data_IF_037247560823
#
_entry.id   IF_037247560823
#
_cell.length_a   1.000
_cell.length_b   1.000
_cell.length_c   1.000
_cell.angle_alpha   90.00
_cell.angle_beta   90.00
_cell.angle_gamma   90.00
#
_symmetry.space_group_name_H-M   'P 1'
#
loop_
_entity.id
_entity.type
_entity.pdbx_description
1 polymer ?
#
# COMPACT_ATOMS: atom_id res chain seq x y z
N UNK A 1 48.38 -15.56 8.71
CA UNK A 1 47.77 -15.75 7.25
C UNK A 1 46.13 -15.87 7.44
N UNK A 2 45.52 -15.03 7.18
CA UNK A 2 43.95 -14.12 6.84
C UNK A 2 43.05 -15.27 6.60
N UNK A 3 41.55 -15.59 7.20
CA UNK A 3 40.86 -16.46 7.17
C UNK A 3 39.95 -15.67 6.06
N UNK A 4 39.98 -16.28 5.04
CA UNK A 4 38.90 -15.67 3.89
C UNK A 4 37.51 -15.30 4.42
N UNK A 5 37.37 -14.44 4.15
CA UNK A 5 36.01 -13.73 4.54
C UNK A 5 35.22 -14.25 2.85
N UNK A 6 34.25 -15.33 3.79
CA UNK A 6 33.46 -15.74 2.24
C UNK A 6 32.60 -14.21 1.54
N UNK A 7 32.88 -14.26 0.21
CA UNK A 7 32.45 -13.37 -0.11
C UNK A 7 30.31 -13.41 -0.09
N UNK A 8 29.46 -12.82 0.61
CA UNK A 8 28.46 -12.46 0.43
C UNK A 8 27.81 -12.59 -1.04
N UNK A 9 27.21 -13.71 -1.36
CA UNK A 9 26.45 -13.59 -2.79
C UNK A 9 26.11 -12.16 -2.72
N UNK A 10 26.40 -11.15 -3.73
CA UNK A 10 25.88 -10.06 -4.38
C UNK A 10 24.54 -10.33 -4.41
N UNK A 11 23.61 -9.69 -3.75
CA UNK A 11 22.28 -10.62 -4.27
C UNK A 11 21.68 -10.29 -5.55
N UNK A 12 21.17 -10.67 -6.52
CA UNK A 12 21.16 -10.84 -8.08
C UNK A 12 19.69 -9.60 -7.91
N UNK A 13 19.25 -8.80 -7.09
CA UNK A 13 18.00 -8.09 -7.28
C UNK A 13 18.41 -6.53 -7.18
N UNK A 14 19.30 -5.73 -7.92
CA UNK A 14 19.37 -4.55 -8.05
C UNK A 14 18.23 -3.87 -8.24
N UNK A 15 16.57 -4.33 -8.07
CA UNK A 15 15.77 -3.91 -8.78
C UNK A 15 14.46 -3.84 -7.10
N UNK A 16 13.19 -2.76 -7.91
CA UNK A 16 12.25 -2.51 -6.52
C UNK A 16 11.51 -4.53 -6.08
N UNK A 17 11.21 -4.36 -4.94
CA UNK A 17 10.23 -5.93 -4.86
C UNK A 17 9.17 -5.35 -4.42
N UNK A 18 8.35 -6.27 -4.82
CA UNK A 18 6.83 -6.53 -4.18
C UNK A 18 6.60 -7.70 -3.70
N UNK A 19 6.05 -7.17 -2.35
CA UNK A 19 5.36 -8.42 -1.82
C UNK A 19 3.62 -8.04 -1.91
N UNK A 20 3.19 -9.13 -2.75
CA UNK A 20 1.81 -8.77 -2.87
C UNK A 20 0.71 -10.11 -1.48
N UNK A 21 0.29 -9.15 -0.57
CA UNK A 21 -0.81 -9.69 0.31
C UNK A 21 -2.34 -9.89 -0.23
N UNK A 22 -2.55 -11.34 -0.92
CA UNK A 22 -4.20 -11.10 -1.27
C UNK A 22 -4.91 -11.89 -0.16
N UNK A 23 -6.31 -11.88 -0.09
CA UNK A 23 -6.94 -12.35 1.04
C UNK A 23 -7.97 -13.61 0.30
N UNK A 24 -8.40 -14.72 0.79
CA UNK A 24 -9.46 -15.56 0.91
C UNK A 24 -10.08 -15.81 2.05
N UNK A 25 -11.85 -16.73 1.93
CA UNK A 25 -11.99 -16.58 2.84
C UNK A 25 -13.18 -15.64 3.40
N UNK A 26 -12.60 -14.56 3.90
CA UNK A 26 -13.48 -13.61 4.79
C UNK A 26 -12.38 -12.09 4.93
N UNK A 27 -13.40 -11.19 4.80
CA UNK A 27 -12.92 -9.67 5.36
C UNK A 27 -12.41 -9.54 6.90
N UNK A 28 -11.66 -9.16 6.95
CA UNK A 28 -11.19 -8.64 8.46
C UNK A 28 -10.64 -9.49 9.44
N UNK A 29 -9.76 -11.18 8.83
CA UNK A 29 -9.05 -11.82 9.33
C UNK A 29 -7.31 -11.89 9.35
N UNK A 30 -7.22 -10.15 9.60
CA UNK A 30 -6.12 -9.50 9.77
C UNK A 30 -5.17 -9.30 8.85
N UNK A 31 -5.52 -9.41 7.73
CA UNK A 31 -4.43 -9.03 6.48
C UNK A 31 -3.74 -7.52 6.45
N UNK A 32 -4.23 -6.48 7.27
CA UNK A 32 -3.99 -5.21 7.07
C UNK A 32 -2.40 -5.49 8.67
N UNK A 33 -2.83 -6.11 9.22
CA UNK A 33 -1.64 -6.46 10.19
C UNK A 33 -0.90 -7.71 9.91
N UNK A 34 -0.96 -8.49 8.99
CA UNK A 34 0.06 -8.90 8.56
C UNK A 34 0.70 -8.64 7.36
N UNK A 35 0.36 -7.91 6.43
CA UNK A 35 0.92 -7.41 6.43
C UNK A 35 1.84 -5.88 6.62
N UNK A 36 1.50 -5.24 7.74
CA UNK A 36 2.49 -4.37 8.51
C UNK A 36 3.55 -5.26 9.28
N UNK A 37 3.62 -6.38 9.73
CA UNK A 37 4.40 -7.38 10.62
C UNK A 37 5.53 -7.48 9.38
N UNK A 38 4.99 -8.03 8.32
CA UNK A 38 5.92 -8.61 7.45
C UNK A 38 6.70 -6.89 6.71
N UNK A 39 6.18 -5.39 6.57
CA UNK A 39 6.75 -4.56 5.98
C UNK A 39 8.01 -4.30 7.86
N UNK A 40 7.43 -4.53 9.39
CA UNK A 40 8.29 -3.92 10.48
C UNK A 40 9.57 -4.73 10.17
N UNK A 41 9.55 -6.23 9.47
CA UNK A 41 11.07 -7.41 9.73
C UNK A 41 11.14 -6.86 8.63
N UNK A 42 11.08 -6.48 7.70
CA UNK A 42 12.08 -5.87 6.27
C UNK A 42 12.47 -4.95 6.51
N UNK A 43 11.83 -3.64 7.41
CA UNK A 43 12.82 -2.63 7.67
C UNK A 43 13.60 -2.90 8.58
N UNK A 44 13.56 -3.54 9.89
CA UNK A 44 14.26 -4.14 10.81
C UNK A 44 15.42 -5.16 10.13
N UNK A 45 15.42 -5.68 8.94
CA UNK A 45 16.58 -6.23 8.30
C UNK A 45 17.15 -5.06 7.32
N UNK A 46 16.75 -4.02 7.85
CA UNK A 46 17.33 -2.75 6.75
C UNK A 46 16.68 -2.35 5.56
N UNK A 47 16.04 -3.00 5.04
CA UNK A 47 15.30 -2.66 3.70
C UNK A 47 14.39 -1.28 3.95
N UNK A 48 14.16 -0.72 2.68
CA UNK A 48 13.40 0.41 2.09
C UNK A 48 11.77 -0.22 2.14
N UNK A 49 11.17 0.42 2.79
CA UNK A 49 9.37 -0.26 2.51
C UNK A 49 8.35 0.68 2.52
N UNK A 50 7.06 0.25 1.48
CA UNK A 50 6.36 1.61 1.59
C UNK A 50 5.34 0.48 0.95
N UNK A 51 4.21 1.00 1.33
CA UNK A 51 2.64 0.24 1.30
C UNK A 51 1.99 0.95 0.48
N UNK A 52 1.08 0.13 -0.61
CA UNK A 52 -0.13 0.35 -1.08
C UNK A 52 -1.20 -1.03 -0.84
N UNK A 53 -2.52 0.24 -0.67
CA UNK A 53 -3.34 -0.64 -0.43
C UNK A 53 -4.58 -0.19 -1.42
N UNK A 54 -4.93 -1.60 -1.96
CA UNK A 54 -6.05 -1.53 -3.26
C UNK A 54 -7.33 -1.83 -2.83
N UNK A 55 -8.32 -0.58 -2.84
CA UNK A 55 -9.40 -1.32 -2.19
C UNK A 55 -10.50 -1.19 -4.03
N UNK A 56 -11.17 -2.57 -3.69
CA UNK A 56 -11.84 -2.87 -4.92
C UNK A 56 -13.61 -1.59 -4.88
N UNK A 57 -13.82 -0.58 -4.04
CA UNK A 57 -14.37 0.28 -3.83
C UNK A 57 -14.64 0.98 -4.71
N UNK A 58 -15.64 1.71 -5.60
CA UNK A 58 -16.05 2.29 -6.80
C UNK A 58 -16.00 3.98 -5.83
N UNK A 59 -16.18 4.63 -4.49
CA UNK A 59 -15.91 5.63 -4.00
C UNK A 59 -14.68 5.97 -4.72
N UNK A 60 -13.80 7.36 -4.79
CA UNK A 60 -12.72 7.58 -5.17
C UNK A 60 -11.67 7.68 -3.80
N UNK A 61 -12.15 8.17 -2.98
CA UNK A 61 -11.99 8.45 -1.17
C UNK A 61 -12.58 8.06 -0.76
N UNK A 62 -12.35 7.32 0.63
CA UNK A 62 -13.32 6.86 1.74
C UNK A 62 -13.95 7.91 2.41
N UNK A 63 -14.02 8.81 2.74
CA UNK A 63 -14.42 10.37 2.70
C UNK A 63 -15.84 10.53 2.56
N UNK A 64 -16.44 9.35 1.47
CA UNK A 64 -17.61 9.50 0.60
C UNK A 64 -18.41 8.54 1.26
N UNK A 65 -17.52 7.72 2.22
CA UNK A 65 -18.49 6.68 2.90
C UNK A 65 -18.76 6.71 4.00
N UNK A 66 -20.27 5.78 4.53
CA UNK A 66 -20.30 6.12 5.45
C UNK A 66 -19.38 5.09 6.59
N UNK A 67 -18.95 6.34 7.87
CA UNK A 67 -18.06 5.29 8.82
C UNK A 67 -18.84 4.42 9.85
N UNK A 68 -19.76 4.28 9.54
CA UNK A 68 -20.44 3.44 10.22
C UNK A 68 -20.88 1.88 10.06
N UNK A 69 -21.15 1.78 8.53
CA UNK A 69 -20.83 0.68 7.76
C UNK A 69 -19.57 0.16 7.21
N UNK A 70 -18.63 0.67 7.16
CA UNK A 70 -17.54 0.68 5.99
C UNK A 70 -16.00 0.78 7.14
N UNK A 71 -16.30 1.33 8.20
CA UNK A 71 -14.82 1.19 9.20
C UNK A 71 -14.65 3.32 8.83
N UNK A 72 -13.78 3.43 9.65
CA UNK A 72 -12.99 5.12 9.74
C UNK A 72 -12.43 5.36 9.24
N UNK A 73 -12.39 6.28 8.17
CA UNK A 73 -11.56 7.36 7.62
C UNK A 73 -10.32 7.72 8.27
N UNK A 74 -9.24 7.51 7.71
CA UNK A 74 -8.12 7.61 8.02
C UNK A 74 -7.50 8.46 6.92
N UNK A 75 -6.90 10.08 7.77
CA UNK A 75 -6.82 11.11 6.69
C UNK A 75 -4.97 11.03 7.15
N UNK A 76 -4.33 11.25 5.77
CA UNK A 76 -2.75 10.94 5.22
C UNK A 76 -2.10 12.36 5.81
N UNK A 77 -1.14 12.42 5.64
CA UNK A 77 -0.06 13.29 5.89
C UNK A 77 -0.35 14.58 4.81
N UNK A 78 -1.14 14.11 3.19
CA UNK A 78 -1.09 15.17 2.17
C UNK A 78 -2.68 15.43 2.38
N UNK A 79 -3.28 15.19 3.40
CA UNK A 79 -4.50 15.34 3.41
C UNK A 79 -5.30 14.74 3.04
N UNK A 80 -5.31 13.43 2.26
CA UNK A 80 -6.04 12.47 1.27
C UNK A 80 -6.75 11.29 2.65
N UNK A 81 -7.71 11.13 2.46
CA UNK A 81 -9.10 10.61 2.75
C UNK A 81 -8.54 9.12 2.71
N UNK A 82 -8.32 7.93 3.27
CA UNK A 82 -8.30 6.78 2.85
C UNK A 82 -8.75 5.60 3.91
N UNK A 83 -8.43 4.51 3.67
CA UNK A 83 -8.82 3.05 4.47
C UNK A 83 -8.09 3.36 5.61
N UNK A 84 -8.56 2.51 6.77
CA UNK A 84 -7.92 2.65 8.30
C UNK A 84 -6.92 1.61 7.84
N UNK A 85 -6.43 1.22 7.20
CA UNK A 85 -5.42 -0.02 6.97
C UNK A 85 -4.21 0.76 6.74
N UNK A 86 -4.73 1.66 5.66
CA UNK A 86 -3.43 3.01 5.97
C UNK A 86 -2.47 3.01 7.20
N UNK A 87 -3.70 3.93 7.84
CA UNK A 87 -2.98 4.13 9.16
C UNK A 87 -2.68 3.26 10.04
N UNK A 88 -2.85 1.65 9.48
CA UNK A 88 -2.04 0.85 10.22
C UNK A 88 -0.52 0.38 9.89
N UNK A 89 -0.85 0.61 8.57
CA UNK A 89 0.68 0.94 7.79
C UNK A 89 1.30 1.56 8.25
N UNK A 90 1.10 3.05 8.37
CA UNK A 90 1.96 3.84 8.77
C UNK A 90 1.86 4.06 10.78
N UNK A 91 1.28 3.78 11.54
CA UNK A 91 1.83 3.22 12.79
C UNK A 91 2.66 1.93 13.03
N UNK A 92 2.49 0.95 11.95
CA UNK A 92 3.76 -0.44 12.43
C UNK A 92 4.76 -0.34 11.78
N UNK A 93 4.67 0.26 10.46
CA UNK A 93 6.19 0.73 9.70
C UNK A 93 7.12 2.20 10.22
N UNK A 94 6.19 2.52 10.62
CA UNK A 94 6.51 4.26 10.36
C UNK A 94 7.22 4.99 9.62
N UNK A 95 6.22 4.86 8.51
CA UNK A 95 5.81 5.25 7.62
C UNK A 95 5.26 6.75 7.44
N UNK A 96 5.28 7.32 6.03
CA UNK A 96 4.84 8.91 5.69
C UNK A 96 3.78 8.16 4.33
N UNK A 97 2.67 7.90 4.38
CA UNK A 97 1.61 7.57 3.43
C UNK A 97 0.60 8.80 2.66
N UNK A 98 0.74 8.71 1.55
CA UNK A 98 0.18 10.04 0.07
C UNK A 98 -1.26 9.11 0.18
N UNK A 99 -1.62 10.08 -0.53
CA UNK A 99 -3.22 9.85 -1.53
C UNK A 99 -3.08 8.82 -2.52
N UNK A 100 -1.64 8.78 -2.99
CA UNK A 100 -1.09 7.95 -3.72
C UNK A 100 -1.12 6.14 -3.43
N UNK A 101 -0.79 6.04 -1.85
CA UNK A 101 -1.06 4.84 -1.66
C UNK A 101 -2.18 4.16 -1.51
N UNK A 102 -3.17 4.66 -1.92
CA UNK A 102 -4.52 4.55 -1.97
C UNK A 102 -5.36 3.92 -3.27
N UNK A 103 -5.26 3.10 -3.83
CA UNK A 103 -5.38 3.05 -5.24
C UNK A 103 -7.15 2.53 -4.98
N UNK A 104 -8.33 2.74 -5.49
CA UNK A 104 -9.51 2.23 -5.14
C UNK A 104 -10.07 1.98 -6.80
N UNK A 105 -10.76 1.17 -7.12
CA UNK A 105 -11.64 1.81 -8.44
C UNK A 105 -11.94 2.46 -8.66
N UNK A 106 -12.87 3.45 -8.33
CA UNK A 106 -13.33 4.82 -8.27
C UNK A 106 -11.89 5.78 -8.77
N UNK A 107 -10.91 5.42 -8.26
CA UNK A 107 -10.02 6.54 -8.95
C UNK A 107 -9.25 6.52 -10.13
N UNK A 108 -9.30 5.08 -10.32
CA UNK A 108 -9.04 4.57 -11.63
C UNK A 108 -10.12 5.04 -13.16
N UNK A 109 -11.00 4.83 -12.29
CA UNK A 109 -12.36 4.66 -13.30
C UNK A 109 -12.77 6.41 -13.85
N UNK A 110 -12.42 6.94 -12.70
CA UNK A 110 -12.17 8.72 -13.00
C UNK A 110 -11.22 8.87 -13.79
N UNK A 111 -10.09 8.13 -13.51
CA UNK A 111 -8.86 9.11 -14.17
C UNK A 111 -8.97 8.88 -16.07
N UNK A 112 -9.48 7.01 -15.70
CA UNK A 112 -9.51 7.06 -17.38
C UNK A 112 -10.25 7.51 -18.29
N UNK A 113 -12.18 7.72 -17.66
CA UNK A 113 -12.39 9.14 -18.06
C UNK A 113 -12.35 10.43 -18.79
N UNK A 114 -12.05 10.80 -17.46
CA UNK A 114 -10.47 11.98 -17.91
C UNK A 114 -9.81 12.12 -19.11
N UNK A 115 -9.09 10.60 -19.11
CA UNK A 115 -7.68 10.15 -20.30
C UNK A 115 -8.79 10.51 -21.78
N UNK A 116 -10.33 9.94 -21.34
CA UNK A 116 -11.00 10.01 -22.88
C UNK A 116 -11.41 10.85 -23.19
N UNK A 117 -11.87 11.65 -22.54
CA UNK A 117 -12.28 13.10 -22.97
C UNK A 117 -11.68 14.09 -23.11
N UNK A 118 -10.39 13.95 -23.13
CA UNK A 118 -8.98 14.44 -23.36
C UNK A 118 -7.86 14.15 -24.99
N UNK A 119 -8.74 12.96 -25.47
CA UNK A 119 -8.58 12.27 -26.31
C UNK A 119 -6.95 11.08 -26.45
N UNK A 120 -6.56 11.02 -24.88
CA UNK A 120 -5.71 10.83 -24.53
C UNK A 120 -5.95 8.77 -24.29
N UNK A 121 -5.50 7.64 -25.01
CA UNK A 121 -5.27 6.54 -24.91
C UNK A 121 -5.11 6.17 -23.50
N UNK A 122 -5.66 5.99 -22.51
CA UNK A 122 -5.13 5.38 -21.00
C UNK A 122 -4.04 4.09 -21.86
N UNK A 123 -3.04 5.06 -21.15
CA UNK A 123 -0.70 4.55 -20.51
C UNK A 123 -0.90 3.21 -19.72
#
# INVERSE_FOLDING_TARGET
MLKGEARRPQSPLKGMKYVVVSGGVLSGLGKGVTASSIGVLLKSAGLRVTAVKIDPYLNSDAGTMSPFEHGEVFVLDDGGEADLDLGNYERFCDLNLYRDNNITTGKILFQSNRSRAKGRLPR
#
